data_IF_842139639793
#
_entry.id   IF_842139639793
#
_cell.length_a   1.000
_cell.length_b   1.000
_cell.length_c   1.000
_cell.angle_alpha   90.00
_cell.angle_beta   90.00
_cell.angle_gamma   90.00
#
_symmetry.space_group_name_H-M   'P 1'
#
loop_
_entity.id
_entity.type
_entity.pdbx_description
1 polymer ?
#
# COMPACT_ATOMS: atom_id res chain seq x y z
N UNK A 1 13.63 -1.05 8.14
CA UNK A 1 13.37 -1.54 6.56
C UNK A 1 12.33 -2.93 6.86
N UNK A 2 12.12 -3.72 7.85
CA UNK A 2 10.88 -4.61 8.02
C UNK A 2 9.40 -4.05 8.07
N UNK A 3 9.44 -2.98 8.81
CA UNK A 3 8.02 -2.62 8.90
C UNK A 3 7.59 -2.05 7.35
N UNK A 4 8.12 -1.91 6.09
CA UNK A 4 7.35 -1.83 5.10
C UNK A 4 7.14 -2.97 4.29
N UNK A 5 7.99 -4.05 5.33
CA UNK A 5 6.73 -5.70 4.98
C UNK A 5 5.38 -5.75 5.28
N UNK A 6 4.73 -4.85 6.34
CA UNK A 6 4.05 -5.52 7.07
C UNK A 6 2.39 -4.79 6.22
N UNK A 7 2.79 -4.07 4.66
CA UNK A 7 1.65 -4.40 4.04
C UNK A 7 1.43 -5.36 3.31
N UNK A 8 1.69 -6.60 3.91
CA UNK A 8 2.03 -7.61 3.25
C UNK A 8 0.83 -9.21 3.61
N UNK A 9 -0.26 -8.76 3.53
CA UNK A 9 -1.50 -9.50 3.83
C UNK A 9 -2.90 -9.41 3.34
N UNK A 10 -3.02 -8.46 1.95
CA UNK A 10 -4.37 -9.05 0.73
C UNK A 10 -3.75 -8.87 -0.54
N UNK A 11 -2.83 -9.17 -0.90
CA UNK A 11 -2.57 -9.32 -2.45
C UNK A 11 -2.77 -8.75 -3.21
N UNK A 12 -3.08 -7.62 -3.43
CA UNK A 12 -3.78 -6.59 -4.65
C UNK A 12 -3.17 -5.60 -4.67
N UNK A 13 -3.58 -4.73 -6.16
CA UNK A 13 -3.45 -3.64 -6.33
C UNK A 13 -4.02 -2.25 -5.88
N UNK A 14 -3.56 -1.77 -5.45
CA UNK A 14 -3.99 -0.24 -4.86
C UNK A 14 -3.10 0.73 -5.26
N UNK A 15 -2.70 0.86 -6.19
CA UNK A 15 -1.53 2.15 -6.83
C UNK A 15 -2.36 3.13 -7.57
N UNK A 16 -4.00 2.84 -8.07
CA UNK A 16 -5.04 3.99 -8.08
C UNK A 16 -5.00 4.86 -6.83
N UNK A 17 -5.29 4.53 -5.74
CA UNK A 17 -5.87 4.63 -4.23
C UNK A 17 -4.72 5.53 -3.75
N UNK A 18 -2.71 5.02 -4.05
CA UNK A 18 -2.22 5.62 -3.38
C UNK A 18 -1.44 6.82 -4.26
N UNK A 19 -1.83 7.10 -5.62
CA UNK A 19 -1.52 7.95 -6.36
C UNK A 19 -3.09 9.23 -5.99
N UNK A 20 -3.96 8.90 -6.03
CA UNK A 20 -4.85 10.04 -5.24
C UNK A 20 -4.60 10.77 -4.02
N UNK A 21 -3.29 9.84 -3.15
CA UNK A 21 -2.90 10.62 -2.03
C UNK A 21 -1.56 10.98 -1.84
N UNK A 22 -0.90 10.86 -3.01
CA UNK A 22 0.10 11.58 -2.78
C UNK A 22 1.52 10.66 -2.67
N UNK A 23 1.15 9.33 -3.02
CA UNK A 23 1.98 8.39 -2.33
C UNK A 23 3.44 8.10 -3.46
N UNK A 24 3.75 8.81 -4.94
CA UNK A 24 3.94 9.10 -6.16
C UNK A 24 4.58 10.94 -6.14
N UNK A 25 4.25 11.11 -4.69
CA UNK A 25 4.70 12.74 -5.07
C UNK A 25 5.93 13.02 -3.86
N UNK A 26 6.74 11.91 -3.63
CA UNK A 26 7.69 11.96 -2.95
C UNK A 26 8.87 12.12 -3.68
N UNK A 27 10.22 12.21 -3.15
CA UNK A 27 11.29 12.21 -3.63
C UNK A 27 12.12 10.94 -4.30
N UNK A 28 11.44 9.89 -4.04
CA UNK A 28 11.60 8.42 -4.34
C UNK A 28 10.40 8.06 -5.73
N UNK A 29 9.34 9.39 -6.04
CA UNK A 29 8.48 8.87 -7.34
C UNK A 29 7.78 8.01 -7.13
N UNK A 30 7.33 7.24 -8.06
CA UNK A 30 6.73 6.26 -8.86
C UNK A 30 7.26 4.82 -8.12
N UNK A 31 8.24 5.18 -7.40
CA UNK A 31 9.15 4.20 -6.76
C UNK A 31 8.63 3.79 -5.20
N UNK A 32 7.64 4.60 -4.74
CA UNK A 32 6.76 4.59 -3.65
C UNK A 32 5.52 3.51 -4.27
N UNK A 33 5.39 3.02 -5.25
CA UNK A 33 4.03 3.24 -5.78
C UNK A 33 4.36 1.14 -5.40
N UNK A 34 5.26 0.66 -5.74
CA UNK A 34 5.30 -0.79 -5.61
C UNK A 34 5.01 -1.07 -3.99
N UNK A 35 5.23 -0.29 -3.07
CA UNK A 35 4.67 -1.02 -1.91
C UNK A 35 2.56 -1.11 -1.76
N UNK A 36 2.64 -0.48 -3.39
CA UNK A 36 1.06 -0.50 -3.44
C UNK A 36 0.43 -1.57 -4.05
N UNK A 37 1.05 -2.10 -4.73
CA UNK A 37 1.35 -2.82 -5.70
C UNK A 37 1.87 -4.35 -5.38
N UNK A 38 1.02 -4.63 -4.50
CA UNK A 38 1.72 -6.54 -3.73
C UNK A 38 0.67 -7.40 -4.41
N UNK A 39 0.41 -7.50 -5.53
CA UNK A 39 -0.03 -8.45 -6.35
C UNK A 39 1.19 -10.09 -6.10
N UNK A 40 1.42 -11.19 -5.91
CA UNK A 40 1.45 -12.17 -5.57
C UNK A 40 2.78 -12.39 -6.71
N UNK A 41 4.13 -13.06 -6.22
CA UNK A 41 5.41 -13.30 -7.65
C UNK A 41 5.84 -11.86 -8.10
N UNK A 42 5.55 -10.63 -7.33
CA UNK A 42 6.70 -8.82 -7.91
C UNK A 42 6.96 -8.90 -6.72
N UNK A 43 8.60 -9.60 -7.03
CA UNK A 43 9.80 -9.31 -6.62
C UNK A 43 10.10 -7.99 -6.83
N UNK A 44 10.39 -7.01 -5.96
CA UNK A 44 11.15 -5.60 -6.20
C UNK A 44 12.22 -5.85 -5.01
N UNK A 45 13.61 -5.62 -5.48
CA UNK A 45 14.43 -5.57 -4.47
C UNK A 45 14.31 -3.94 -4.29
N UNK A 46 14.61 -3.49 -2.57
CA UNK A 46 14.12 -2.07 -2.32
C UNK A 46 15.75 -1.78 -1.60
N UNK A 47 16.17 -0.79 -1.95
CA UNK A 47 17.35 0.03 -1.44
C UNK A 47 17.61 1.75 -0.60
N UNK A 48 18.15 1.74 -0.69
CA UNK A 48 17.78 3.28 0.16
C UNK A 48 17.27 4.10 -0.65
N UNK A 49 17.23 4.36 -1.78
CA UNK A 49 16.29 4.79 -2.80
C UNK A 49 14.63 4.87 -2.60
N UNK A 50 14.29 4.34 -1.63
CA UNK A 50 13.06 4.34 -1.07
C UNK A 50 12.92 4.90 0.29
N UNK A 51 13.95 5.46 0.59
CA UNK A 51 14.03 5.80 2.00
C UNK A 51 12.96 7.56 1.84
N UNK A 52 12.45 7.53 0.80
CA UNK A 52 11.82 8.74 1.10
C UNK A 52 10.08 8.23 1.24
N UNK A 53 10.04 6.77 0.82
CA UNK A 53 8.54 6.64 0.90
C UNK A 53 8.19 6.11 2.33
N UNK A 54 8.91 6.02 3.11
CA UNK A 54 8.66 6.05 4.81
C UNK A 54 7.74 7.11 5.06
N UNK A 55 7.75 8.78 4.46
CA UNK A 55 7.58 10.05 5.22
C UNK A 55 5.24 9.59 4.42
N UNK A 56 5.73 8.78 4.09
CA UNK A 56 4.31 8.44 3.11
C UNK A 56 3.49 7.74 3.45
N UNK A 57 3.76 6.34 4.38
CA UNK A 57 3.67 5.14 5.00
C UNK A 57 2.34 5.34 5.25
N UNK A 58 1.20 6.06 6.04
CA UNK A 58 0.31 6.54 6.93
C UNK A 58 -0.76 6.25 5.75
N UNK A 59 -0.26 7.34 4.50
CA UNK A 59 -1.24 7.15 3.53
C UNK A 59 -1.11 5.94 2.42
N UNK A 60 -0.33 5.52 2.66
CA UNK A 60 -0.74 3.62 2.07
C UNK A 60 -1.55 3.29 2.61
N UNK A 61 -1.49 2.85 3.62
CA UNK A 61 -2.40 2.31 4.96
C UNK A 61 -3.36 3.11 4.91
N UNK A 62 -3.91 3.65 4.96
CA UNK A 62 -5.68 4.10 4.32
C UNK A 62 -6.11 3.91 3.33
N UNK A 63 -5.46 3.52 2.08
CA UNK A 63 -6.00 2.54 1.11
C UNK A 63 -6.23 0.98 1.62
N UNK A 64 -6.06 0.68 2.44
CA UNK A 64 -6.68 -0.88 3.08
C UNK A 64 -7.66 -0.69 3.71
N UNK A 65 -7.79 0.45 5.05
CA UNK A 65 -9.00 0.15 5.73
C UNK A 65 -10.51 0.15 5.50
N UNK A 66 -10.23 1.35 4.43
CA UNK A 66 -11.35 1.33 3.82
C UNK A 66 -12.13 -0.10 3.17
N UNK A 67 -11.33 -0.96 2.98
CA UNK A 67 -11.63 -2.44 2.18
C UNK A 67 -11.73 -3.69 3.24
N UNK A 68 -11.09 -3.32 4.35
CA UNK A 68 -11.28 -4.42 5.64
C UNK A 68 -12.58 -3.80 6.40
N UNK A 69 -12.94 -2.45 6.43
CA UNK A 69 -14.54 -1.93 6.80
C UNK A 69 -15.12 -2.29 6.06
N UNK A 70 -15.79 -2.31 4.54
CA UNK A 70 -16.47 -2.84 3.51
C UNK A 70 -17.05 -4.42 3.65
N UNK A 71 -15.69 -4.89 3.53
CA UNK A 71 -15.84 -6.33 3.85
C UNK A 71 -16.27 -7.27 5.35
N UNK A 72 -16.25 -6.78 6.08
CA UNK A 72 -16.81 -6.70 7.56
C UNK A 72 -17.95 -6.25 7.87
N UNK A 73 -18.31 -5.04 7.27
CA UNK A 73 -19.73 -4.72 7.16
C UNK A 73 -20.51 -5.77 5.99
N UNK A 74 -20.27 -6.11 5.14
CA UNK A 74 -20.82 -6.93 4.53
C UNK A 74 -21.02 -8.35 4.83
N UNK A 75 -19.69 -9.04 6.05
CA UNK A 75 -20.12 -9.97 6.37
C UNK A 75 -21.33 -10.40 7.08
N UNK A 76 -21.13 -9.33 8.48
CA UNK A 76 -22.45 -9.12 9.52
C UNK A 76 -23.46 -8.55 8.98
N UNK A 77 -23.39 -7.88 7.48
CA UNK A 77 -25.06 -8.00 6.85
C UNK A 77 -25.63 -8.88 6.48
N UNK A 78 -25.00 -10.26 5.93
CA UNK A 78 -25.40 -11.69 5.38
C UNK A 78 -25.11 -12.54 6.14
N UNK A 79 -24.88 -12.41 7.89
CA UNK A 79 -24.78 -13.70 8.68
C UNK A 79 -25.55 -12.70 9.89
#
# INVERSE_FOLDING_TARGET
LPEMHFCAAQGRDHSTCCKSRGVDATTSGDKCLVFCDQVPDKFTPIDYTYAACFGVFDDMKQCFEGTIASKAKSFFRHH
#
